data_IF_580729837163
#
_entry.id   IF_580729837163
#
_cell.length_a   1.000
_cell.length_b   1.000
_cell.length_c   1.000
_cell.angle_alpha   90.00
_cell.angle_beta   90.00
_cell.angle_gamma   90.00
#
_symmetry.space_group_name_H-M   'P 1'
#
loop_
_entity.id
_entity.type
_entity.pdbx_description
1 polymer ?
#
# COMPACT_ATOMS: atom_id res chain seq x y z
N UNK A 1 25.44 59.15 -4.10
CA UNK A 1 24.19 58.93 -3.50
C UNK A 1 22.83 58.15 -4.57
N UNK A 2 22.50 57.43 -5.11
CA UNK A 2 21.97 56.42 -3.75
C UNK A 2 22.29 54.54 -4.45
N UNK A 3 22.62 53.79 -2.90
CA UNK A 3 22.83 52.41 -3.23
C UNK A 3 21.32 51.98 -3.08
N UNK A 4 21.26 50.89 -3.93
CA UNK A 4 19.82 50.40 -4.12
C UNK A 4 20.32 48.73 -3.77
N UNK A 5 19.33 49.10 -2.27
CA UNK A 5 19.85 47.82 -1.40
C UNK A 5 18.80 46.42 -2.01
N UNK A 6 19.65 45.43 -2.03
CA UNK A 6 18.26 44.36 -2.33
C UNK A 6 17.50 43.96 -1.35
N UNK A 7 16.27 43.60 -1.31
CA UNK A 7 15.47 43.11 -0.54
C UNK A 7 15.54 42.01 -0.23
N UNK A 8 15.52 41.33 0.96
CA UNK A 8 15.75 39.63 1.11
C UNK A 8 14.14 39.11 0.35
N UNK A 9 14.76 37.93 0.19
CA UNK A 9 13.17 37.09 -0.47
C UNK A 9 12.74 36.58 1.12
N UNK A 10 11.27 37.22 1.56
CA UNK A 10 10.60 36.48 2.13
C UNK A 10 9.95 34.96 2.73
N UNK A 11 10.48 35.03 3.62
CA UNK A 11 10.01 33.07 3.79
C UNK A 11 8.46 33.13 3.50
N UNK A 12 8.27 32.10 2.82
CA UNK A 12 6.51 32.10 2.12
C UNK A 12 6.41 30.91 3.79
N UNK A 13 5.49 31.43 4.60
CA UNK A 13 5.59 30.17 5.86
C UNK A 13 4.70 29.50 5.26
N UNK A 14 5.23 28.28 5.62
CA UNK A 14 3.77 26.55 4.70
C UNK A 14 2.33 27.44 6.06
N UNK A 15 1.83 26.97 4.89
CA UNK A 15 0.20 27.09 5.25
C UNK A 15 0.26 26.23 6.42
N UNK A 16 -0.29 26.72 7.65
CA UNK A 16 -0.64 25.76 9.19
C UNK A 16 -2.14 24.69 8.55
N UNK A 17 -1.86 23.54 8.70
CA UNK A 17 -3.03 22.88 8.63
C UNK A 17 -2.77 21.72 7.95
N UNK A 18 -1.77 21.00 8.42
CA UNK A 18 -1.49 19.49 8.21
C UNK A 18 -1.27 18.93 9.61
N UNK A 19 -2.74 18.52 10.07
CA UNK A 19 -2.59 17.42 10.95
C UNK A 19 -2.73 16.02 10.39
N UNK A 20 -2.06 15.48 11.12
CA UNK A 20 -1.83 13.93 10.51
C UNK A 20 -3.09 13.25 11.53
N UNK A 21 -3.97 12.14 10.68
CA UNK A 21 -4.60 11.77 11.26
C UNK A 21 -4.34 10.70 12.63
N UNK A 22 -2.96 10.27 12.42
CA UNK A 22 -2.78 9.45 13.73
C UNK A 22 -3.16 10.55 15.02
N UNK A 23 -2.80 11.68 14.93
CA UNK A 23 -2.88 12.99 15.97
C UNK A 23 -4.60 12.81 16.14
N UNK A 24 -5.27 12.86 15.37
CA UNK A 24 -6.64 13.07 15.35
C UNK A 24 -7.71 11.75 15.47
N UNK A 25 -6.96 10.52 15.36
CA UNK A 25 -7.53 9.04 15.48
C UNK A 25 -7.35 8.62 17.38
N UNK A 26 -6.31 9.84 17.67
CA UNK A 26 -5.78 9.43 19.57
C UNK A 26 -5.30 7.93 19.66
N UNK A 27 -5.00 7.53 18.49
CA UNK A 27 -4.41 5.68 18.54
C UNK A 27 -3.23 5.47 19.79
N UNK A 28 -4.21 5.77 21.14
CA UNK A 28 -3.63 5.02 22.34
C UNK A 28 -3.67 3.47 21.89
N UNK A 29 -2.35 2.99 21.34
CA UNK A 29 -1.77 1.60 21.08
C UNK A 29 -2.18 0.77 22.62
N UNK A 30 -3.19 -0.03 23.22
CA UNK A 30 -2.83 -0.36 24.36
C UNK A 30 -1.30 -1.29 24.58
N UNK A 31 -0.86 -1.01 25.35
CA UNK A 31 -0.20 -2.12 26.03
C UNK A 31 -0.66 -3.72 26.54
N UNK A 32 -1.46 -4.23 25.74
CA UNK A 32 -2.14 -5.25 25.77
C UNK A 32 -1.13 -6.37 25.81
N UNK A 33 -0.53 -7.14 26.37
CA UNK A 33 0.23 -8.02 27.09
C UNK A 33 -0.20 -8.95 25.55
N UNK A 34 0.12 -8.84 24.25
CA UNK A 34 -0.35 -9.74 23.57
C UNK A 34 0.40 -10.74 23.53
N UNK A 35 -0.12 -11.72 24.33
CA UNK A 35 0.73 -12.94 24.79
C UNK A 35 1.15 -13.27 25.91
N UNK A 36 -0.14 -13.17 27.34
CA UNK A 36 -0.12 -13.63 28.48
C UNK A 36 -1.39 -14.74 28.27
N UNK A 37 -2.13 -15.28 27.37
CA UNK A 37 -2.78 -16.31 27.58
C UNK A 37 -2.71 -17.26 26.30
N UNK A 38 -2.03 -16.82 25.36
CA UNK A 38 -1.09 -17.77 24.33
C UNK A 38 0.34 -17.85 24.57
N UNK A 39 1.37 -17.13 25.62
CA UNK A 39 2.37 -17.34 26.28
C UNK A 39 2.56 -18.07 27.57
N UNK A 40 2.40 -19.41 27.70
CA UNK A 40 2.71 -20.09 28.62
C UNK A 40 3.49 -21.50 27.64
N UNK A 41 4.79 -20.55 27.36
CA UNK A 41 6.14 -21.12 26.95
C UNK A 41 6.67 -21.46 28.19
N UNK A 42 6.45 -22.60 28.70
CA UNK A 42 7.51 -23.25 30.06
C UNK A 42 8.50 -22.86 29.43
N UNK A 43 9.34 -22.62 30.23
CA UNK A 43 11.08 -22.62 29.90
C UNK A 43 11.09 -24.20 30.52
N UNK A 44 11.53 -24.64 29.24
CA UNK A 44 12.42 -25.89 28.71
C UNK A 44 12.94 -25.53 27.66
N UNK A 45 14.05 -25.84 28.03
CA UNK A 45 15.96 -25.72 27.07
C UNK A 45 15.37 -26.18 25.37
N UNK A 46 15.75 -25.41 25.00
CA UNK A 46 16.40 -25.86 23.34
C UNK A 46 15.57 -26.86 23.02
N UNK A 47 14.02 -25.90 22.06
CA UNK A 47 13.76 -26.44 21.16
C UNK A 47 13.55 -25.77 20.36
N UNK A 48 14.36 -25.61 19.20
CA UNK A 48 14.29 -24.29 17.94
C UNK A 48 12.77 -24.88 17.44
N UNK A 49 11.70 -23.76 17.75
CA UNK A 49 11.01 -24.30 16.57
C UNK A 49 11.03 -24.06 15.07
N UNK A 50 10.47 -25.03 14.36
CA UNK A 50 11.06 -24.56 13.28
C UNK A 50 9.85 -23.85 12.53
N UNK A 51 10.94 -22.55 11.81
CA UNK A 51 9.66 -21.32 11.26
C UNK A 51 9.55 -22.21 9.89
N UNK A 52 8.16 -21.65 9.39
CA UNK A 52 7.63 -22.26 8.12
C UNK A 52 8.42 -21.97 7.14
N UNK A 53 8.90 -22.95 6.04
CA UNK A 53 9.75 -22.39 4.76
C UNK A 53 9.57 -21.35 4.05
N UNK A 54 10.22 -20.52 4.02
CA UNK A 54 9.91 -19.37 2.72
C UNK A 54 10.58 -18.93 2.04
N UNK A 55 10.15 -18.68 0.50
CA UNK A 55 11.96 -17.99 -0.05
C UNK A 55 12.76 -16.97 0.50
N UNK A 56 11.78 -15.83 1.08
CA UNK A 56 12.12 -14.56 1.82
C UNK A 56 12.50 -14.73 3.29
N UNK A 57 12.69 -15.80 4.15
CA UNK A 57 13.17 -16.53 5.09
C UNK A 57 14.63 -17.33 4.84
N UNK A 58 14.64 -18.15 3.30
CA UNK A 58 16.09 -18.82 2.98
C UNK A 58 16.61 -17.44 2.54
N UNK A 59 16.37 -16.16 1.53
CA UNK A 59 17.39 -15.65 1.14
C UNK A 59 17.96 -14.72 2.59
N UNK A 60 17.23 -14.54 4.14
CA UNK A 60 17.48 -13.87 4.91
C UNK A 60 18.23 -14.33 6.15
N UNK A 61 18.29 -16.00 6.15
CA UNK A 61 18.51 -16.96 6.76
C UNK A 61 20.32 -15.83 7.73
N UNK A 62 21.02 -15.23 6.89
CA UNK A 62 22.22 -14.91 7.15
C UNK A 62 22.20 -13.38 7.94
N UNK A 63 21.27 -12.86 7.35
CA UNK A 63 20.82 -11.30 8.45
C UNK A 63 20.44 -11.45 10.03
N UNK A 64 19.38 -12.90 10.17
CA UNK A 64 18.56 -13.09 11.57
C UNK A 64 19.95 -13.60 12.55
N UNK A 65 20.91 -13.48 12.37
CA UNK A 65 22.07 -14.14 13.17
C UNK A 65 22.68 -12.67 13.71
N UNK A 66 22.39 -11.72 13.34
CA UNK A 66 23.24 -10.09 13.77
C UNK A 66 22.16 -9.57 14.22
N UNK A 67 20.99 -9.39 14.56
CA UNK A 67 20.11 -8.52 14.75
C UNK A 67 19.27 -8.93 15.87
N UNK A 68 19.54 -9.88 16.97
CA UNK A 68 18.58 -10.75 18.06
C UNK A 68 19.64 -10.13 19.16
N UNK A 69 20.89 -9.95 19.06
CA UNK A 69 21.20 -9.69 20.72
C UNK A 69 22.26 -7.76 20.60
N UNK A 70 20.85 -7.15 20.54
CA UNK A 70 21.24 -6.04 21.69
C UNK A 70 20.65 -5.65 22.70
N UNK A 71 20.35 -5.94 23.88
CA UNK A 71 20.13 -5.34 25.21
C UNK A 71 20.30 -3.98 25.36
N UNK A 72 19.56 -3.61 24.23
CA UNK A 72 18.72 -2.00 24.47
C UNK A 72 17.13 -2.56 24.89
N UNK A 73 16.91 -1.14 25.68
CA UNK A 73 15.36 -1.04 25.70
C UNK A 73 14.31 -0.88 24.14
N UNK A 74 13.25 -1.10 24.80
CA UNK A 74 12.29 -1.39 23.39
C UNK A 74 12.22 -0.27 22.66
N UNK A 75 12.73 0.23 21.97
CA UNK A 75 12.93 1.07 20.73
C UNK A 75 11.41 1.16 20.14
N UNK A 76 11.03 2.34 19.91
CA UNK A 76 9.63 2.44 18.91
C UNK A 76 10.11 2.37 17.53
N UNK A 77 9.47 1.99 16.59
CA UNK A 77 9.95 2.20 15.13
C UNK A 77 8.51 2.36 14.60
N UNK A 78 8.35 3.68 13.96
CA UNK A 78 7.31 3.86 12.77
C UNK A 78 6.89 3.30 11.74
N UNK A 79 6.33 2.42 11.81
CA UNK A 79 5.72 2.10 10.53
C UNK A 79 4.45 2.74 9.46
N UNK A 80 5.17 3.46 8.48
CA UNK A 80 3.64 3.67 7.67
C UNK A 80 3.39 2.68 6.28
N UNK A 81 2.21 2.35 6.56
CA UNK A 81 1.49 1.68 5.61
C UNK A 81 0.47 2.15 4.65
N UNK A 82 0.88 2.07 3.20
CA UNK A 82 0.23 2.93 2.29
C UNK A 82 -0.77 1.76 1.92
N UNK A 83 -2.07 2.61 1.50
CA UNK A 83 -3.43 2.09 1.02
C UNK A 83 -3.21 1.93 -0.63
N UNK A 84 -2.56 3.01 -0.91
CA UNK A 84 -2.65 3.13 -2.72
C UNK A 84 -0.66 3.79 -3.11
N UNK A 85 -0.82 3.63 -4.11
CA UNK A 85 0.23 4.42 -4.70
C UNK A 85 0.24 5.40 -5.09
N UNK A 86 -0.76 6.23 -5.21
CA UNK A 86 -1.51 6.93 -5.79
C UNK A 86 -1.97 7.92 -5.13
N UNK A 87 -1.36 9.27 -5.62
CA UNK A 87 -1.91 10.73 -4.59
C UNK A 87 -3.31 11.21 -5.13
N UNK A 88 -4.55 10.37 -5.14
CA UNK A 88 -5.90 11.39 -5.22
C UNK A 88 -6.26 11.95 -4.64
N UNK A 89 -6.87 13.22 -5.38
CA UNK A 89 -6.74 14.30 -4.60
C UNK A 89 -8.61 14.21 -3.55
N UNK A 90 -9.06 12.65 -3.82
CA UNK A 90 -10.31 12.53 -3.38
C UNK A 90 -10.00 11.81 -1.88
N UNK A 91 -8.38 10.97 -1.44
CA UNK A 91 -8.17 10.41 -0.60
C UNK A 91 -7.40 11.49 0.21
N UNK A 92 -7.76 12.59 1.59
CA UNK A 92 -6.66 13.65 2.15
C UNK A 92 -5.39 12.34 2.71
N UNK A 93 -5.30 11.21 2.81
CA UNK A 93 -4.12 10.63 3.18
C UNK A 93 -4.07 9.28 2.84
N UNK A 94 -3.14 8.85 1.88
CA UNK A 94 -2.79 7.34 1.51
C UNK A 94 -2.01 7.01 2.71
N UNK A 95 -2.50 6.04 3.73
CA UNK A 95 -1.93 5.41 4.21
C UNK A 95 -1.81 5.37 5.96
N UNK A 96 -1.25 4.49 6.86
CA UNK A 96 -1.44 4.53 8.33
C UNK A 96 -0.35 4.72 8.83
N UNK A 97 0.12 5.59 9.79
CA UNK A 97 1.54 5.77 10.62
C UNK A 97 1.25 4.78 11.68
N UNK A 98 2.00 3.64 12.01
CA UNK A 98 1.84 2.71 13.02
C UNK A 98 3.12 3.28 14.22
N UNK A 99 3.08 3.23 15.01
CA UNK A 99 4.29 3.30 16.49
C UNK A 99 4.53 1.96 17.33
N UNK A 100 5.36 1.12 17.02
CA UNK A 100 5.25 -0.24 17.44
C UNK A 100 6.60 -0.07 18.11
N UNK A 101 6.30 -0.22 19.37
CA UNK A 101 7.71 -0.73 20.35
C UNK A 101 8.06 -1.99 20.18
N UNK A 102 9.36 -2.39 20.51
CA UNK A 102 10.27 -2.94 20.02
C UNK A 102 9.88 -3.47 18.26
N UNK A 103 9.21 -2.47 17.58
CA UNK A 103 9.57 -2.33 16.09
C UNK A 103 10.28 -3.31 15.00
N UNK A 104 11.18 -3.74 15.86
CA UNK A 104 12.26 -4.15 14.78
C UNK A 104 12.04 -5.74 14.77
N UNK A 105 11.77 -6.47 16.04
CA UNK A 105 11.14 -7.43 16.10
C UNK A 105 9.58 -7.68 15.90
N UNK A 106 8.59 -6.51 15.16
CA UNK A 106 7.48 -7.15 14.73
C UNK A 106 7.12 -7.67 14.19
N UNK A 107 6.19 -8.34 14.16
CA UNK A 107 6.27 -9.11 13.14
C UNK A 107 4.82 -8.70 11.96
N UNK A 108 4.41 -9.12 10.58
CA UNK A 108 3.13 -8.94 9.70
C UNK A 108 2.27 -9.30 10.28
N UNK A 109 1.98 -10.11 11.04
CA UNK A 109 0.65 -10.54 11.96
C UNK A 109 0.27 -9.13 13.29
N UNK A 110 1.23 -9.02 13.88
CA UNK A 110 0.69 -7.49 14.65
C UNK A 110 1.17 -6.73 13.66
N UNK A 111 1.39 -5.98 12.85
CA UNK A 111 1.08 -4.84 12.02
C UNK A 111 -0.58 -5.16 11.29
N UNK A 112 -1.07 -6.75 11.09
CA UNK A 112 -1.94 -6.51 10.84
C UNK A 112 -3.49 -6.47 11.64
N UNK A 113 -3.27 -6.87 12.48
CA UNK A 113 -4.00 -6.64 14.10
C UNK A 113 -3.96 -5.01 14.57
N UNK A 114 -2.98 -4.28 14.24
CA UNK A 114 -3.31 -2.74 14.95
C UNK A 114 -4.51 -2.19 13.23
N UNK A 115 -3.99 -2.46 12.52
CA UNK A 115 -4.58 -2.03 11.02
C UNK A 115 -6.16 -2.68 11.13
N UNK A 116 -6.52 -3.61 11.35
CA UNK A 116 -7.98 -4.65 11.80
C UNK A 116 -8.91 -3.41 12.96
N UNK A 117 -8.20 -3.19 13.58
CA UNK A 117 -8.52 -2.18 15.16
C UNK A 117 -8.74 -0.67 14.07
N UNK A 118 -7.87 0.04 13.73
CA UNK A 118 -7.89 0.67 13.19
C UNK A 118 -9.24 0.65 12.00
N UNK A 119 -9.53 -0.12 11.39
CA UNK A 119 -10.92 -0.02 10.10
C UNK A 119 -11.65 -0.82 10.92
N UNK A 120 -11.51 -1.37 12.64
CA UNK A 120 -12.79 -1.86 13.12
C UNK A 120 -13.26 -2.82 12.28
N UNK A 121 -12.77 -3.74 11.86
CA UNK A 121 -12.34 -5.19 10.94
C UNK A 121 -12.51 -6.27 11.98
N UNK A 122 -13.22 -7.70 12.04
CA UNK A 122 -12.89 -8.53 12.76
C UNK A 122 -11.33 -8.72 12.30
N UNK A 123 -10.50 -9.38 13.53
CA UNK A 123 -8.97 -9.69 13.17
C UNK A 123 -9.19 -10.66 12.17
N UNK A 124 -9.56 -11.63 12.75
CA UNK A 124 -9.60 -12.71 11.44
C UNK A 124 -10.26 -12.52 10.38
N UNK A 125 -11.39 -12.38 10.25
CA UNK A 125 -11.73 -11.60 8.70
C UNK A 125 -10.58 -10.55 8.37
N UNK A 126 -9.99 -9.92 9.05
CA UNK A 126 -8.77 -9.11 7.82
C UNK A 126 -7.77 -9.21 7.40
N UNK A 127 -7.36 -10.46 8.89
CA UNK A 127 -5.88 -11.25 8.17
C UNK A 127 -6.04 -11.79 7.36
N UNK A 128 -7.47 -12.62 6.50
CA UNK A 128 -7.62 -13.24 5.98
C UNK A 128 -8.30 -12.69 4.29
N UNK A 129 -8.33 -11.51 4.28
CA UNK A 129 -9.11 -10.67 3.55
C UNK A 129 -7.34 -9.68 2.95
N UNK A 130 -6.54 -9.52 3.85
CA UNK A 130 -5.64 -8.40 3.55
C UNK A 130 -4.35 -9.32 3.99
N UNK A 131 -3.26 -8.50 3.51
CA UNK A 131 -1.87 -9.04 3.76
C UNK A 131 -0.87 -7.66 3.62
N UNK A 132 0.06 -7.39 4.38
CA UNK A 132 1.44 -6.76 4.28
C UNK A 132 1.76 -7.29 3.51
N UNK A 133 2.13 -5.89 2.60
CA UNK A 133 3.23 -6.49 1.50
C UNK A 133 4.31 -5.65 1.57
N UNK A 134 5.21 -6.01 1.06
CA UNK A 134 6.52 -4.90 0.54
C UNK A 134 6.95 -4.88 -1.44
N UNK A 135 6.92 -3.64 -1.33
CA UNK A 135 7.13 -3.03 -2.64
C UNK A 135 7.86 -2.54 -2.73
N UNK A 136 8.56 -2.19 -4.01
CA UNK A 136 9.70 -1.29 -4.97
C UNK A 136 9.00 -1.63 -6.18
N UNK A 137 9.79 -0.67 -7.42
CA UNK A 137 9.29 -0.60 -8.70
C UNK A 137 10.34 -1.68 -9.02
N UNK A 138 11.40 -2.64 -8.30
CA UNK A 138 11.72 -3.77 -9.09
C UNK A 138 10.67 -5.24 -8.26
N UNK A 139 10.83 -4.74 -7.28
CA UNK A 139 10.14 -6.29 -6.64
C UNK A 139 9.26 -6.09 -5.68
N UNK A 140 7.91 -6.76 -6.14
CA UNK A 140 6.71 -6.81 -4.82
C UNK A 140 6.64 -8.28 -4.13
N UNK A 141 6.57 -8.46 -2.94
CA UNK A 141 6.32 -9.36 -2.25
C UNK A 141 5.10 -9.25 -0.93
N UNK A 142 4.58 -10.87 -0.59
CA UNK A 142 3.68 -10.72 0.53
C UNK A 142 4.40 -11.23 1.58
N UNK A 143 4.56 -10.60 2.54
CA UNK A 143 4.59 -11.03 3.81
C UNK A 143 4.11 -11.96 4.72
N UNK A 144 4.69 -12.84 5.06
CA UNK A 144 3.80 -14.18 6.00
C UNK A 144 3.56 -13.38 7.25
N UNK A 145 2.51 -13.68 8.11
CA UNK A 145 2.45 -13.23 9.32
C UNK A 145 3.71 -13.53 10.53
N UNK A 146 4.86 -14.30 10.17
CA UNK A 146 5.84 -14.26 10.92
C UNK A 146 6.91 -13.71 9.97
N UNK A 147 7.04 -13.36 8.96
CA UNK A 147 8.18 -11.99 8.83
C UNK A 147 8.05 -10.92 9.45
N UNK A 148 9.28 -10.40 9.77
CA UNK A 148 9.70 -8.81 10.48
C UNK A 148 9.60 -7.72 9.27
N UNK A 149 9.17 -7.05 9.25
CA UNK A 149 9.32 -6.09 8.25
C UNK A 149 10.49 -5.12 8.07
N UNK A 150 10.64 -4.96 9.39
CA UNK A 150 12.22 -4.72 9.43
C UNK A 150 13.24 -5.29 9.15
N UNK A 151 13.60 -6.12 9.17
CA UNK A 151 14.46 -7.43 8.79
C UNK A 151 14.49 -7.22 7.34
N UNK A 152 13.16 -7.63 7.12
CA UNK A 152 13.11 -7.65 5.38
C UNK A 152 13.39 -6.56 4.65
N UNK A 153 13.59 -5.40 5.14
CA UNK A 153 14.06 -4.30 4.52
C UNK A 153 15.41 -4.23 4.68
N UNK A 154 16.05 -3.97 5.67
CA UNK A 154 17.49 -4.74 5.73
C UNK A 154 18.25 -5.62 4.75
N UNK A 155 17.20 -6.38 4.94
CA UNK A 155 17.82 -7.62 3.69
C UNK A 155 17.24 -7.46 1.60
N UNK A 156 16.82 -5.94 2.23
CA UNK A 156 15.59 -6.09 1.05
C UNK A 156 17.12 -6.44 -0.71
N UNK A 157 18.52 -5.43 -0.59
CA UNK A 157 19.23 -6.04 -1.78
C UNK A 157 19.65 -7.79 -1.59
N UNK A 158 19.35 -8.08 -0.84
CA UNK A 158 19.63 -9.69 -0.98
C UNK A 158 18.44 -10.54 -1.40
N UNK A 159 17.24 -9.88 -1.17
CA UNK A 159 16.10 -10.77 -2.08
C UNK A 159 15.97 -9.85 -3.65
N UNK A 160 16.19 -8.73 -3.70
CA UNK A 160 16.41 -8.09 -5.00
C UNK A 160 17.33 -9.22 -5.63
N UNK A 161 18.74 -9.37 -5.10
CA UNK A 161 19.57 -10.11 -6.06
C UNK A 161 19.46 -11.58 -5.89
N UNK A 162 18.23 -12.31 -5.61
CA UNK A 162 17.63 -14.06 -5.59
C UNK A 162 16.46 -13.56 -6.75
N UNK A 163 15.63 -12.53 -6.98
CA UNK A 163 14.63 -12.33 -7.53
C UNK A 163 14.45 -11.62 -8.66
N UNK A 164 15.27 -10.44 -8.88
CA UNK A 164 15.23 -9.56 -10.22
C UNK A 164 16.62 -10.10 -10.46
N UNK A 165 16.80 -10.13 -12.54
CA UNK A 165 17.73 -10.80 -12.40
C UNK A 165 18.38 -9.46 -13.52
N UNK A 166 17.44 -8.59 -13.39
CA UNK A 166 18.73 -7.26 -14.58
C UNK A 166 19.32 -6.44 -13.70
N UNK A 167 20.24 -5.96 -14.68
CA UNK A 167 21.72 -5.46 -14.15
C UNK A 167 22.29 -4.05 -14.06
N UNK A 168 20.75 -3.17 -13.86
CA UNK A 168 20.97 -1.80 -13.89
C UNK A 168 21.50 -1.59 -12.38
N UNK A 169 22.69 -1.26 -12.09
CA UNK A 169 23.52 -1.39 -10.63
C UNK A 169 22.81 0.03 -10.17
N UNK A 170 22.27 0.97 -10.73
CA UNK A 170 21.67 2.43 -10.54
C UNK A 170 20.59 2.19 -10.15
N UNK A 171 19.70 1.56 -10.53
CA UNK A 171 18.09 1.08 -10.43
C UNK A 171 18.08 0.23 -8.86
N UNK A 172 19.17 -0.92 -9.04
CA UNK A 172 19.16 -2.07 -7.97
C UNK A 172 19.51 -1.40 -6.58
N UNK A 173 20.78 -0.46 -6.68
CA UNK A 173 21.06 0.52 -5.52
C UNK A 173 20.61 1.21 -4.91
N UNK A 174 19.63 2.07 -5.52
CA UNK A 174 18.37 2.77 -5.26
C UNK A 174 17.08 2.34 -4.35
N UNK A 175 16.75 0.98 -5.15
CA UNK A 175 15.33 0.27 -4.54
C UNK A 175 15.40 0.34 -3.47
N UNK A 176 13.77 0.78 -2.83
CA UNK A 176 13.70 1.02 -1.33
C UNK A 176 12.36 0.57 -1.26
N UNK A 177 11.97 -0.52 -0.37
CA UNK A 177 10.94 -0.94 -0.69
C UNK A 177 10.06 0.03 0.38
N UNK A 178 8.08 -0.12 0.58
CA UNK A 178 7.13 0.44 1.08
C UNK A 178 6.71 -0.68 1.98
N UNK A 179 5.79 0.08 2.57
CA UNK A 179 4.86 -1.08 2.82
C UNK A 179 3.39 -0.85 2.69
N UNK A 180 2.89 -1.59 2.24
CA UNK A 180 1.12 -1.45 1.48
C UNK A 180 0.55 -2.78 2.00
N UNK A 181 -0.87 -2.08 2.49
CA UNK A 181 -1.33 -3.01 2.90
C UNK A 181 -2.50 -3.41 1.53
N UNK A 182 -2.44 -4.74 1.09
CA UNK A 182 -3.49 -5.16 -0.25
C UNK A 182 -4.16 -6.31 -0.01
N UNK A 183 -4.78 -7.15 -0.96
CA UNK A 183 -5.16 -8.04 -0.73
C UNK A 183 -4.77 -9.05 -1.02
N UNK A 184 -4.81 -10.08 -0.02
CA UNK A 184 -4.21 -11.57 0.26
C UNK A 184 -4.04 -12.14 -0.92
N UNK A 185 -3.12 -12.67 -1.66
CA UNK A 185 -2.75 -13.29 -2.80
C UNK A 185 -3.58 -14.64 -2.29
N UNK A 186 -3.65 -15.47 -1.28
CA UNK A 186 -4.19 -16.75 -0.92
C UNK A 186 -5.19 -16.90 -0.97
N UNK A 187 -6.05 -15.52 -0.99
CA UNK A 187 -7.44 -15.12 -0.99
C UNK A 187 -8.23 -16.30 -2.29
N UNK A 188 -9.33 -17.01 -2.29
CA UNK A 188 -10.14 -16.89 -3.34
C UNK A 188 -10.67 -16.32 -3.49
N UNK A 189 -11.55 -15.90 -4.95
CA UNK A 189 -12.54 -15.03 -5.01
C UNK A 189 -14.05 -15.57 -4.16
N UNK A 190 -14.14 -16.76 -4.93
CA UNK A 190 -15.37 -17.59 -3.72
C UNK A 190 -15.40 -16.97 -2.32
N UNK A 191 -14.27 -17.12 -2.02
CA UNK A 191 -14.67 -17.18 -0.25
C UNK A 191 -14.11 -15.43 -0.48
N UNK A 192 -13.60 -14.56 -0.75
CA UNK A 192 -13.57 -13.16 -0.87
C UNK A 192 -15.14 -12.79 -0.85
N UNK A 193 -15.71 -13.11 -1.97
CA UNK A 193 -17.36 -12.93 -1.99
C UNK A 193 -18.23 -13.56 -0.73
N UNK A 194 -17.73 -14.32 -0.41
CA UNK A 194 -18.67 -14.41 0.85
C UNK A 194 -18.23 -14.09 2.23
N UNK A 195 -16.92 -13.46 2.39
CA UNK A 195 -16.72 -12.34 3.50
C UNK A 195 -17.30 -11.09 3.30
N UNK A 196 -17.39 -10.63 1.80
CA UNK A 196 -18.14 -9.47 1.65
C UNK A 196 -19.64 -9.63 2.24
N UNK A 197 -20.52 -10.88 1.73
CA UNK A 197 -21.49 -10.58 2.26
C UNK A 197 -21.75 -10.38 3.45
N UNK A 198 -20.75 -10.66 4.02
CA UNK A 198 -20.71 -10.15 6.02
C UNK A 198 -20.37 -9.50 6.15
N UNK A 199 -19.15 -9.04 5.57
CA UNK A 199 -18.76 -7.80 6.12
C UNK A 199 -18.12 -6.59 4.68
N UNK A 200 -19.06 -6.16 4.47
CA UNK A 200 -18.75 -5.33 3.25
C UNK A 200 -18.42 -4.18 3.01
N UNK A 201 -17.87 -3.67 4.77
CA UNK A 201 -16.92 -2.17 4.41
C UNK A 201 -15.42 -2.64 4.25
N UNK A 202 -15.23 -4.24 4.14
CA UNK A 202 -14.04 -4.79 3.49
C UNK A 202 -13.87 -4.48 1.46
N UNK A 203 -14.71 -3.38 1.02
CA UNK A 203 -14.82 -3.37 -0.13
C UNK A 203 -14.04 -1.80 -0.62
N UNK A 204 -14.41 -1.36 0.33
CA UNK A 204 -13.52 0.03 0.23
C UNK A 204 -11.79 -0.32 -0.13
N UNK A 205 -11.46 -1.49 1.05
CA UNK A 205 -10.16 -1.33 0.43
C UNK A 205 -9.99 -2.07 -0.73
N UNK A 206 -10.72 -2.95 -0.74
CA UNK A 206 -10.31 -3.66 -1.96
C UNK A 206 -10.63 -3.03 -3.47
N UNK A 207 -11.59 -2.20 -3.31
CA UNK A 207 -11.53 -1.11 -4.38
C UNK A 207 -10.96 0.19 -4.35
N UNK A 208 -10.01 0.17 -3.50
CA UNK A 208 -8.68 1.09 -3.44
C UNK A 208 -7.51 0.02 -4.08
N UNK A 209 -6.91 -1.23 -3.88
CA UNK A 209 -6.21 -1.75 -4.42
C UNK A 209 -6.41 -2.50 -5.65
N UNK A 210 -7.69 -2.37 -6.33
CA UNK A 210 -8.34 -3.08 -7.48
C UNK A 210 -7.62 -1.59 -8.39
N UNK A 211 -8.35 -0.15 -7.72
CA UNK A 211 -8.25 0.85 -8.52
C UNK A 211 -6.34 1.19 -9.00
N UNK A 212 -5.68 0.76 -7.83
CA UNK A 212 -4.08 0.73 -7.99
C UNK A 212 -3.75 -0.40 -9.15
N UNK A 213 -4.57 -1.75 -9.45
CA UNK A 213 -3.87 -2.47 -10.34
C UNK A 213 -4.44 -2.32 -11.97
N UNK A 214 -5.71 -1.23 -11.85
CA UNK A 214 -5.92 -0.62 -13.20
C UNK A 214 -4.99 0.34 -13.40
N UNK A 215 -4.86 1.10 -12.58
CA UNK A 215 -3.95 2.17 -12.87
C UNK A 215 -2.76 2.30 -13.48
N UNK A 216 -1.94 1.14 -12.65
CA UNK A 216 -0.66 0.83 -13.08
C UNK A 216 -0.65 -0.17 -14.25
N UNK A 217 -1.54 -0.64 -15.24
CA UNK A 217 -1.57 -1.18 -16.04
C UNK A 217 -1.83 -2.88 -16.15
N UNK A 218 -1.76 -3.21 -14.99
CA UNK A 218 -1.67 -4.82 -14.13
C UNK A 218 -2.50 -5.17 -14.88
N UNK A 219 -3.74 -4.87 -14.98
CA UNK A 219 -4.77 -5.62 -15.40
C UNK A 219 -5.04 -6.27 -16.90
N UNK A 220 -4.16 -7.02 -16.88
CA UNK A 220 -3.82 -7.26 -18.98
C UNK A 220 -4.83 -8.16 -19.63
N UNK A 221 -5.50 -8.29 -18.49
CA UNK A 221 -6.93 -9.51 -18.87
C UNK A 221 -7.95 -8.76 -19.43
N UNK A 222 -8.43 -7.50 -18.77
CA UNK A 222 -9.36 -6.82 -19.43
C UNK A 222 -9.30 -6.68 -20.71
N UNK A 223 -10.69 -6.56 -21.42
CA UNK A 223 -11.14 -5.57 -22.46
C UNK A 223 -10.84 -4.45 -22.28
N UNK A 224 -10.97 -3.72 -23.72
CA UNK A 224 -10.92 -2.30 -23.44
C UNK A 224 -12.16 -2.09 -23.04
N UNK A 225 -12.96 -2.10 -23.19
CA UNK A 225 -14.62 -2.39 -23.23
C UNK A 225 -14.89 -2.59 -21.47
N UNK A 226 -14.25 -3.51 -20.72
CA UNK A 226 -14.29 -4.02 -19.12
C UNK A 226 -13.27 -2.70 -18.70
N UNK A 227 -12.66 -2.10 -18.94
CA UNK A 227 -11.81 -1.53 -18.57
C UNK A 227 -12.30 -0.10 -18.36
N UNK A 228 -13.13 0.18 -19.51
CA UNK A 228 -14.08 1.61 -19.43
C UNK A 228 -15.14 1.27 -18.66
N UNK A 229 -15.61 0.20 -18.63
CA UNK A 229 -16.83 -0.02 -17.23
C UNK A 229 -15.99 -0.02 -15.79
N UNK A 230 -14.65 -0.39 -15.55
CA UNK A 230 -14.91 -0.28 -14.32
C UNK A 230 -14.27 0.74 -14.31
N UNK A 231 -13.58 1.62 -14.91
CA UNK A 231 -12.83 2.92 -14.68
C UNK A 231 -14.08 3.71 -14.53
N UNK A 232 -15.45 3.83 -15.06
CA UNK A 232 -16.82 4.68 -15.13
C UNK A 232 -17.25 4.07 -13.63
N UNK A 233 -16.95 3.19 -12.63
CA UNK A 233 -17.47 2.90 -11.69
C UNK A 233 -16.75 3.64 -10.63
N UNK A 234 -15.01 3.44 -10.80
CA UNK A 234 -14.24 3.98 -10.02
C UNK A 234 -14.38 5.89 -10.21
N UNK A 235 -14.93 6.28 -11.30
CA UNK A 235 -15.06 7.94 -11.77
C UNK A 235 -16.28 8.05 -10.68
N UNK A 236 -17.67 7.10 -10.59
CA UNK A 236 -18.72 7.56 -10.14
C UNK A 236 -18.35 7.16 -8.49
N UNK A 237 -17.57 6.72 -8.02
CA UNK A 237 -17.02 6.54 -6.49
C UNK A 237 -16.16 8.24 -6.22
N UNK A 238 -15.39 8.31 -6.72
CA UNK A 238 -14.55 9.22 -6.62
C UNK A 238 -15.27 10.52 -6.79
N UNK A 239 -16.25 10.92 -7.91
CA UNK A 239 -17.32 12.12 -8.09
C UNK A 239 -18.39 11.62 -7.21
N UNK A 240 -19.14 12.47 -6.90
CA UNK A 240 -20.45 12.73 -6.44
C UNK A 240 -21.45 12.44 -7.82
N UNK A 241 -22.77 12.33 -7.29
CA UNK A 241 -23.58 11.70 -8.50
C UNK A 241 -23.28 12.46 -9.59
N UNK A 242 -23.73 11.56 -10.58
CA UNK A 242 -23.27 12.76 -12.07
C UNK A 242 -24.42 13.37 -12.39
N UNK A 243 -23.41 14.23 -12.68
CA UNK A 243 -24.18 16.52 -12.60
C UNK A 243 -24.12 16.23 -14.66
N UNK A 244 -24.85 16.76 -15.15
CA UNK A 244 -24.61 16.75 -16.36
C UNK A 244 -24.44 18.01 -17.12
N UNK A 245 -24.47 19.18 -16.11
CA UNK A 245 -24.47 20.19 -15.95
C UNK A 245 -22.27 20.34 -15.69
N UNK A 246 -21.69 19.34 -15.01
CA UNK A 246 -20.40 19.37 -14.50
C UNK A 246 -19.34 18.71 -15.26
N UNK A 247 -20.09 17.16 -15.47
CA UNK A 247 -19.49 15.88 -15.88
C UNK A 247 -20.10 15.81 -17.22
N UNK A 248 -19.27 16.77 -17.90
CA UNK A 248 -19.63 16.82 -19.93
C UNK A 248 -18.58 15.74 -20.37
N UNK A 249 -17.90 15.68 -21.52
CA UNK A 249 -16.97 14.94 -22.09
C UNK A 249 -15.65 15.23 -21.92
N UNK A 250 -15.88 16.92 -21.72
CA UNK A 250 -14.26 17.40 -21.33
C UNK A 250 -13.86 17.54 -20.04
N UNK A 251 -14.78 17.31 -19.01
CA UNK A 251 -14.70 17.25 -17.61
C UNK A 251 -14.08 15.71 -17.62
N UNK A 252 -14.83 14.64 -17.82
CA UNK A 252 -13.83 13.08 -18.21
C UNK A 252 -12.51 13.33 -18.90
N UNK A 253 -12.68 14.20 -19.94
CA UNK A 253 -11.22 13.97 -20.83
C UNK A 253 -9.96 14.20 -19.85
N UNK A 254 -10.16 15.42 -18.99
CA UNK A 254 -9.27 16.45 -17.94
C UNK A 254 -8.51 15.37 -16.74
N UNK A 255 -9.89 14.25 -16.72
CA UNK A 255 -9.45 13.04 -15.45
C UNK A 255 -9.31 11.96 -16.00
N UNK A 256 -9.32 11.87 -17.25
CA UNK A 256 -8.72 10.02 -17.40
C UNK A 256 -7.43 9.82 -17.04
N UNK A 257 -6.71 10.37 -16.56
CA UNK A 257 -5.26 10.40 -16.70
C UNK A 257 -5.02 9.90 -14.68
N UNK A 258 -6.41 10.25 -14.40
CA UNK A 258 -6.19 9.86 -13.07
C UNK A 258 -7.03 8.29 -12.47
N UNK A 259 -7.62 8.03 -13.05
CA UNK A 259 -7.94 6.73 -13.45
C UNK A 259 -7.59 5.80 -14.09
N UNK A 260 -6.90 5.92 -15.25
CA UNK A 260 -6.59 4.88 -15.82
C UNK A 260 -5.01 5.37 -16.64
N UNK A 261 -4.59 4.17 -17.06
CA UNK A 261 -2.82 4.09 -17.30
C UNK A 261 -3.14 4.80 -18.83
N UNK A 262 -1.96 5.47 -18.95
CA UNK A 262 -1.60 6.59 -20.49
C UNK A 262 -1.38 5.52 -21.81
N UNK A 263 -1.66 4.89 -21.67
CA UNK A 263 -1.48 4.01 -22.75
C UNK A 263 -2.81 3.02 -23.17
N UNK A 264 -3.70 3.33 -22.18
CA UNK A 264 -5.41 2.80 -22.22
C UNK A 264 -5.96 4.35 -22.25
N UNK A 265 -5.61 5.92 -21.61
CA UNK A 265 -6.00 6.83 -22.31
C UNK A 265 -5.85 6.98 -23.93
N UNK A 266 -4.53 6.89 -24.29
CA UNK A 266 -4.52 6.88 -25.63
C UNK A 266 -5.33 6.06 -26.35
N UNK A 267 -5.35 4.81 -25.90
CA UNK A 267 -6.22 3.92 -27.03
C UNK A 267 -7.82 4.71 -26.68
N UNK A 268 -8.38 5.09 -26.03
CA UNK A 268 -9.61 5.68 -25.51
C UNK A 268 -9.84 7.07 -26.54
N UNK A 269 -8.95 7.97 -26.38
CA UNK A 269 -9.10 9.16 -27.14
C UNK A 269 -8.56 9.19 -28.66
N UNK A 270 -7.93 8.06 -28.95
CA UNK A 270 -7.37 7.74 -30.11
C UNK A 270 -9.32 7.22 -30.72
N UNK A 271 -9.84 8.17 -31.56
CA UNK A 271 -9.61 8.22 -33.00
C UNK A 271 -10.36 9.47 -33.63
N UNK A 272 -9.42 10.37 -33.82
CA UNK A 272 -9.09 11.98 -34.63
C UNK A 272 -8.20 11.77 -35.68
N UNK A 273 -9.03 12.37 -37.14
CA UNK A 273 -8.44 12.28 -38.09
C UNK A 273 -8.74 13.63 -38.18
N UNK A 274 -7.16 14.79 -38.32
CA UNK A 274 -8.25 16.11 -38.20
C UNK A 274 -8.67 16.92 -37.18
N UNK A 275 -8.32 16.51 -36.10
CA UNK A 275 -9.17 17.41 -34.98
C UNK A 275 -11.16 16.81 -35.07
N UNK A 276 -11.34 15.91 -35.42
CA UNK A 276 -12.58 15.11 -35.21
C UNK A 276 -12.49 14.01 -35.08
N UNK A 277 -13.44 14.31 -33.80
CA UNK A 277 -14.08 12.76 -33.43
C UNK A 277 -14.13 11.74 -35.04
N UNK A 278 -13.77 10.32 -34.98
CA UNK A 278 -13.96 9.77 -36.27
C UNK A 278 -15.50 9.24 -35.26
N UNK A 279 -16.42 9.52 -35.72
CA UNK A 279 -17.47 8.81 -35.35
C UNK A 279 -17.74 7.68 -36.10
N UNK A 280 -17.56 6.10 -36.20
CA UNK A 280 -18.03 5.34 -36.74
C UNK A 280 -19.79 5.53 -36.75
N UNK A 281 -20.41 6.13 -37.63
CA UNK A 281 -21.55 6.20 -38.22
C UNK A 281 -21.38 5.34 -39.74
N UNK A 282 -22.13 3.83 -39.63
CA UNK A 282 -22.44 2.97 -40.85
C UNK A 282 -23.62 3.85 -41.07
#
# INVERSE_FOLDING_TARGET
MASKTLEPISEIEPAEGRKHLSKQRNVQLPLDNFGKDDVKVKEQEQHAESLPYSPIQQALRTIHNQSTETSESPKPVNFRIYLTRMEYSAFTENGIDLSIESGKTANSKLLLFYLAREYKIDKDVFTEMFAIWMISPLLEVQLKPYHRPYECRQGWKTLLNRFYDDKSEELFDQDEPILMLRRNASLSSERELEILSEYPQCADLLIIDAADMIFLGRLHFLSIDHTVCVAALLFSLQHEKFDEDIHDVAFIRAHLEEILPERTCDSILAKRLFGKAINKKT
#
